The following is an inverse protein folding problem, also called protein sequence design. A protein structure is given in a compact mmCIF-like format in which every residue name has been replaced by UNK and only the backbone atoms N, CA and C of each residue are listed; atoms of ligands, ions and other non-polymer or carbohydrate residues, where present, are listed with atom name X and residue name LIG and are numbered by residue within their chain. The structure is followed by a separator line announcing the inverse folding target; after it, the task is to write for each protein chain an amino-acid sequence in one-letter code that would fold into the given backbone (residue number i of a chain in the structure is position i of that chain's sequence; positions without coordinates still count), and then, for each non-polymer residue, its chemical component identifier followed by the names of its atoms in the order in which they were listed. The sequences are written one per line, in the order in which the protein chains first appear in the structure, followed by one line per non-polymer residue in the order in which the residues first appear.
data_IF_707200847749
#
_entry.id   IF_707200847749
#
_cell.length_a   1.000
_cell.length_b   1.000
_cell.length_c   1.000
_cell.angle_alpha   90.00
_cell.angle_beta   90.00
_cell.angle_gamma   90.00
#
_symmetry.space_group_name_H-M   'P 1'
#
loop_
_entity.id
_entity.type
_entity.pdbx_description
1 polymer ?
#
# COMPACT_ATOMS: atom_id res chain seq x y z
N UNK A 1 11.54 3.78 -17.36
CA UNK A 1 11.21 2.72 -16.00
C UNK A 1 10.73 3.37 -15.32
N UNK A 2 10.39 4.62 -14.50
CA UNK A 2 9.38 5.10 -13.71
C UNK A 2 8.39 5.80 -14.49
N UNK A 3 8.01 5.74 -15.69
CA UNK A 3 6.82 6.11 -16.38
C UNK A 3 5.64 4.83 -16.60
N UNK A 4 6.37 3.83 -16.69
CA UNK A 4 5.46 2.52 -17.04
C UNK A 4 4.75 1.65 -15.64
N UNK A 5 6.32 2.14 -14.45
CA UNK A 5 5.69 1.54 -13.65
C UNK A 5 4.90 2.45 -13.22
N UNK A 6 4.42 3.72 -13.22
CA UNK A 6 3.12 4.88 -13.28
C UNK A 6 2.12 3.82 -13.93
N UNK A 7 2.58 4.24 -14.87
CA UNK A 7 1.26 3.38 -16.01
C UNK A 7 0.64 2.69 -15.19
N UNK A 8 1.54 0.97 -14.92
CA UNK A 8 1.11 -0.18 -14.61
C UNK A 8 0.08 0.01 -12.93
N UNK A 9 0.79 0.86 -12.63
CA UNK A 9 0.45 1.19 -10.84
C UNK A 9 -1.08 2.01 -11.28
N UNK A 10 -1.43 2.80 -11.72
CA UNK A 10 -2.56 3.45 -12.19
C UNK A 10 -3.16 2.45 -13.20
N UNK A 11 -2.79 1.61 -13.89
CA UNK A 11 -3.71 0.89 -14.64
C UNK A 11 -4.33 -0.25 -13.33
N UNK A 12 -3.89 -0.73 -12.60
CA UNK A 12 -4.10 -1.76 -11.58
C UNK A 12 -5.14 -0.77 -10.86
N UNK A 13 -5.07 0.34 -10.21
CA UNK A 13 -5.87 1.10 -9.22
C UNK A 13 -7.18 1.44 -10.18
N UNK A 14 -7.10 1.85 -11.45
CA UNK A 14 -8.38 1.75 -12.06
C UNK A 14 -9.54 0.58 -12.06
N UNK A 15 -8.54 -0.50 -12.56
CA UNK A 15 -9.14 -1.87 -12.51
C UNK A 15 -9.40 -2.36 -10.98
N UNK A 16 -9.22 -1.95 -9.95
CA UNK A 16 -9.36 -1.98 -8.53
C UNK A 16 -10.91 -1.44 -8.54
N UNK A 17 -10.37 -0.31 -8.92
CA UNK A 17 -12.03 1.04 -8.52
C UNK A 17 -12.90 0.35 -9.55
N UNK A 18 -13.11 -0.10 -10.52
CA UNK A 18 -14.00 -0.73 -11.66
C UNK A 18 -14.49 -1.67 -11.46
N UNK A 19 -13.79 -2.86 -10.81
CA UNK A 19 -13.94 -4.22 -10.00
C UNK A 19 -14.97 -3.93 -8.47
N UNK A 20 -14.69 -2.73 -7.97
CA UNK A 20 -15.30 -2.59 -6.83
C UNK A 20 -17.01 -2.05 -6.86
N UNK A 21 -17.05 -1.48 -8.49
CA UNK A 21 -18.52 -1.39 -8.75
C UNK A 21 -19.34 -2.47 -9.37
N UNK A 22 -18.41 -3.14 -9.90
CA UNK A 22 -18.68 -3.87 -10.87
C UNK A 22 -18.74 -5.68 -10.59
N UNK A 23 -17.98 -5.71 -9.50
CA UNK A 23 -17.86 -7.19 -9.18
C UNK A 23 -18.19 -7.40 -7.75
N UNK A 24 -18.09 -6.71 -6.93
CA UNK A 24 -18.00 -7.14 -5.43
C UNK A 24 -19.42 -6.46 -4.76
N UNK A 25 -20.52 -6.42 -5.51
CA UNK A 25 -21.56 -6.65 -4.59
C UNK A 25 -22.03 -7.64 -3.81
N UNK A 26 -20.98 -8.79 -3.46
CA UNK A 26 -21.78 -10.15 -2.88
C UNK A 26 -21.25 -10.08 -1.07
N UNK A 27 -20.91 -9.32 -1.03
CA UNK A 27 -20.69 -9.22 1.26
C UNK A 27 -21.32 -8.36 1.68
N UNK A 28 -22.01 -8.58 2.83
CA UNK A 28 -22.41 -8.09 4.10
C UNK A 28 -21.44 -7.10 4.84
N UNK A 29 -20.33 -6.74 3.87
CA UNK A 29 -19.64 -5.77 4.53
C UNK A 29 -19.54 -4.66 5.19
N UNK A 30 -19.53 -4.17 6.21
CA UNK A 30 -20.20 -2.21 6.69
C UNK A 30 -19.07 -1.34 5.39
N UNK A 31 -18.16 -1.50 5.00
CA UNK A 31 -17.01 -1.18 4.12
C UNK A 31 -17.83 -1.39 2.74
N UNK A 32 -18.41 -2.22 2.25
CA UNK A 32 -18.98 -1.99 1.23
C UNK A 32 -19.57 -0.93 0.51
N UNK A 33 -20.03 0.18 1.59
CA UNK A 33 -20.64 1.08 1.60
C UNK A 33 -19.58 2.13 1.88
N UNK A 34 -18.26 2.02 1.16
CA UNK A 34 -17.47 3.25 1.22
C UNK A 34 -16.95 3.56 0.01
N UNK A 35 -17.05 4.28 -0.69
CA UNK A 35 -16.75 3.88 -2.32
C UNK A 35 -15.55 3.55 -2.01
N UNK A 36 -14.37 3.21 -3.62
CA UNK A 36 -13.25 2.77 -3.37
C UNK A 36 -12.28 2.61 -2.29
N UNK A 37 -13.13 1.38 -1.23
CA UNK A 37 -12.33 1.21 -0.06
C UNK A 37 -11.54 0.55 -0.14
N UNK A 38 -11.22 -0.29 -1.22
CA UNK A 38 -10.15 -1.31 -1.14
C UNK A 38 -8.91 -0.29 -2.17
N UNK A 39 -9.19 0.78 -2.48
CA UNK A 39 -7.89 1.71 -3.29
C UNK A 39 -7.78 2.27 -2.15
N UNK A 40 -8.17 3.08 -1.31
CA UNK A 40 -8.18 3.71 -0.18
C UNK A 40 -7.02 3.00 0.82
N UNK A 41 -7.67 1.89 1.25
CA UNK A 41 -7.14 0.88 2.39
C UNK A 41 -5.37 0.15 1.95
N UNK A 42 -5.35 -0.03 0.62
CA UNK A 42 -4.69 -0.17 -0.21
C UNK A 42 -3.49 0.74 0.31
N UNK A 43 -3.35 2.08 -0.22
CA UNK A 43 -2.98 3.27 -0.13
C UNK A 43 -2.50 3.50 1.67
N UNK A 44 -3.55 3.56 1.87
CA UNK A 44 -3.08 3.84 3.75
C UNK A 44 -2.35 2.64 4.30
N UNK A 45 -2.10 1.30 4.02
CA UNK A 45 -1.56 0.46 4.54
C UNK A 45 -0.21 0.45 3.72
N UNK A 46 -0.07 0.69 2.42
CA UNK A 46 1.35 1.33 1.93
C UNK A 46 2.33 2.39 2.54
N UNK A 47 1.51 3.30 2.99
CA UNK A 47 2.07 3.96 4.34
C UNK A 47 2.66 4.07 5.44
N UNK A 48 1.61 2.97 5.93
CA UNK A 48 2.54 2.73 7.25
C UNK A 48 3.04 1.54 7.04
N UNK A 49 3.41 0.54 5.96
CA UNK A 49 4.24 -0.29 5.53
C UNK A 49 5.59 0.50 5.26
N UNK A 50 5.60 1.63 4.57
CA UNK A 50 7.13 2.07 4.94
C UNK A 50 7.03 3.30 5.93
N UNK A 51 6.37 3.65 6.95
CA UNK A 51 6.22 4.05 8.03
C UNK A 51 7.16 2.82 9.01
N UNK A 52 6.58 1.75 9.06
CA UNK A 52 7.28 0.38 9.87
C UNK A 52 8.28 0.13 9.10
N UNK A 53 8.84 0.74 7.74
CA UNK A 53 10.14 -0.13 7.22
C UNK A 53 11.12 1.28 7.67
N UNK A 54 10.59 2.52 7.92
CA UNK A 54 12.05 3.84 8.27
C UNK A 54 11.89 3.65 9.91
N UNK A 55 10.75 2.97 10.66
CA UNK A 55 11.28 2.87 12.33
C UNK A 55 11.51 1.65 12.27
N UNK A 56 12.04 0.32 12.09
CA UNK A 56 12.49 -0.56 11.97
C UNK A 56 14.46 -0.29 11.72
N UNK A 57 14.27 0.56 10.06
CA UNK A 57 15.56 0.74 9.91
C UNK A 57 16.41 1.99 11.25
N UNK A 58 15.46 2.41 11.32
CA UNK A 58 16.88 3.28 12.55
C UNK A 58 16.68 2.01 13.70
N UNK A 59 15.37 1.33 14.71
CA UNK A 59 15.70 0.17 15.58
C UNK A 59 17.03 -0.55 15.21
N UNK A 60 17.20 -1.21 13.84
CA UNK A 60 18.05 -2.12 13.58
C UNK A 60 19.31 -1.33 13.13
N UNK A 61 19.15 0.02 13.13
CA UNK A 61 20.92 0.13 12.62
C UNK A 61 21.75 0.43 13.93
N UNK A 62 22.35 -0.72 13.55
CA UNK A 62 23.49 -0.61 14.38
C UNK A 62 24.54 0.24 14.64
N UNK A 63 24.83 0.91 15.72
CA UNK A 63 26.14 1.56 16.38
C UNK A 63 27.06 1.23 15.56
N UNK A 64 28.05 2.11 14.74
CA UNK A 64 29.01 1.68 13.83
C UNK A 64 30.38 1.03 14.32
N UNK A 65 30.36 1.20 15.75
CA UNK A 65 31.25 0.44 16.79
C UNK A 65 31.86 -0.67 16.65
N UNK A 66 31.28 -1.46 15.58
CA UNK A 66 31.60 -3.11 15.24
C UNK A 66 32.76 -3.07 14.46
N UNK A 67 33.01 -2.26 13.98
CA UNK A 67 34.08 -2.24 13.17
C UNK A 67 35.86 -1.40 13.82
N UNK A 68 35.60 -0.41 14.47
CA UNK A 68 36.10 0.11 14.91
C UNK A 68 37.60 -0.40 16.20
N UNK A 69 38.20 -1.64 16.30
CA UNK A 69 38.98 -2.72 16.19
C UNK A 69 40.02 -3.07 15.21
#
# INVERSE_FOLDING_TARGET
MKWLVAIVAGAILLASIVAEFTMLEHGSHWWNHVPVFYGLWGGLSAFVLIGLAAILGRLLKKDGDYYDD
#
